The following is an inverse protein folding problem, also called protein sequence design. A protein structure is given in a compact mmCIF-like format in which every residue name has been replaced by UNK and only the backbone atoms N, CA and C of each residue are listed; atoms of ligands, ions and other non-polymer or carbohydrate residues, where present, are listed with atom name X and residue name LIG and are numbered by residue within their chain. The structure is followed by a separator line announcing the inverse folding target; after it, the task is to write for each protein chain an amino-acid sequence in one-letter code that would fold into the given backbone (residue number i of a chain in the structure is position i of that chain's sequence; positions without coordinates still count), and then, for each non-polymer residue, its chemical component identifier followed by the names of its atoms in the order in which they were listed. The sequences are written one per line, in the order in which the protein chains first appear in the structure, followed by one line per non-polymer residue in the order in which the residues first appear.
data_IF_259839717378
#
_entry.id   IF_259839717378
#
_cell.length_a   1.000
_cell.length_b   1.000
_cell.length_c   1.000
_cell.angle_alpha   90.00
_cell.angle_beta   90.00
_cell.angle_gamma   90.00
#
_symmetry.space_group_name_H-M   'P 1'
#
loop_
_entity.id
_entity.type
_entity.pdbx_description
1 polymer ?
#
# COMPACT_ATOMS: atom_id res chain seq x y z
N UNK A 1 -12.94 -12.58 9.32
CA UNK A 1 -12.94 -11.93 10.69
C UNK A 1 -13.67 -10.71 10.66
N UNK A 2 -14.30 -9.85 11.81
CA UNK A 2 -14.84 -8.75 11.75
C UNK A 2 -13.56 -7.57 10.72
N UNK A 3 -12.33 -7.72 11.14
CA UNK A 3 -11.72 -6.43 10.72
C UNK A 3 -11.52 -6.67 9.40
N UNK A 4 -12.03 -8.12 8.48
CA UNK A 4 -12.40 -8.10 6.66
C UNK A 4 -13.34 -7.43 6.64
N UNK A 5 -14.60 -7.58 7.35
CA UNK A 5 -15.56 -7.49 7.03
C UNK A 5 -15.86 -5.87 6.61
N UNK A 6 -15.16 -5.09 7.94
CA UNK A 6 -15.23 -3.59 7.95
C UNK A 6 -14.75 -3.21 7.30
N UNK A 7 -13.29 -3.71 6.92
CA UNK A 7 -12.62 -3.48 5.52
C UNK A 7 -13.31 -3.12 4.16
N UNK A 8 -14.02 -4.39 3.98
CA UNK A 8 -14.70 -4.96 2.93
C UNK A 8 -15.67 -4.14 2.76
N UNK A 9 -16.60 -3.91 3.84
CA UNK A 9 -17.53 -2.82 3.60
C UNK A 9 -17.66 -1.31 3.82
N UNK A 10 -16.71 -0.68 4.18
CA UNK A 10 -16.41 0.57 4.40
C UNK A 10 -16.25 1.57 3.35
N UNK A 11 -16.91 2.12 3.22
CA UNK A 11 -16.58 2.94 1.90
C UNK A 11 -15.74 4.41 2.40
N UNK A 12 -15.47 4.40 3.77
CA UNK A 12 -14.78 5.61 4.08
C UNK A 12 -13.32 4.81 4.72
N UNK A 13 -11.92 5.48 4.69
CA UNK A 13 -10.37 5.21 4.89
C UNK A 13 -10.98 3.94 6.38
N UNK A 14 -10.20 2.83 6.51
CA UNK A 14 -10.49 2.19 7.49
C UNK A 14 -8.73 1.81 8.15
N UNK A 15 -7.73 2.35 9.37
CA UNK A 15 -7.13 2.18 9.55
C UNK A 15 -7.15 1.12 10.58
N UNK A 16 -6.31 0.01 10.53
CA UNK A 16 -6.36 -1.34 11.25
C UNK A 16 -5.10 -1.18 12.08
N UNK A 17 -5.17 -1.63 13.25
CA UNK A 17 -3.71 -1.20 14.49
C UNK A 17 -4.04 -2.70 14.97
N UNK A 18 -3.22 -2.96 14.94
CA UNK A 18 -3.37 -4.67 16.13
C UNK A 18 -2.10 -4.56 17.04
N UNK A 19 -1.75 -3.82 17.89
CA UNK A 19 -0.66 -3.15 18.64
C UNK A 19 -0.62 -2.29 19.32
N UNK A 20 -0.96 -2.45 20.86
CA UNK A 20 -1.34 -0.76 21.44
C UNK A 20 0.06 0.14 20.77
N UNK A 21 0.18 1.22 20.51
CA UNK A 21 0.90 2.55 20.06
C UNK A 21 0.95 3.47 21.38
N UNK A 22 1.79 3.53 21.71
CA UNK A 22 1.78 5.16 22.80
C UNK A 22 2.09 6.09 22.15
N UNK A 23 2.75 6.07 21.17
CA UNK A 23 2.92 7.43 20.27
C UNK A 23 2.45 7.38 18.67
N UNK A 24 1.46 7.11 18.31
CA UNK A 24 1.19 7.23 16.60
C UNK A 24 2.13 7.87 15.98
N UNK A 25 3.09 7.68 15.12
CA UNK A 25 4.43 8.32 14.39
C UNK A 25 4.58 7.60 12.74
N UNK A 26 4.09 8.57 12.26
CA UNK A 26 4.18 8.00 10.95
C UNK A 26 5.22 8.86 9.88
N UNK A 27 6.65 7.72 9.88
CA UNK A 27 7.78 8.85 8.97
C UNK A 27 7.90 8.28 7.93
N UNK A 28 7.59 6.74 7.75
CA UNK A 28 7.71 6.09 6.79
C UNK A 28 6.36 5.40 6.39
N UNK A 29 6.29 5.50 5.07
CA UNK A 29 4.74 5.45 4.84
C UNK A 29 4.76 4.51 3.15
N UNK A 30 4.31 2.67 3.35
CA UNK A 30 4.36 2.71 2.42
C UNK A 30 3.45 2.93 1.09
N UNK A 31 3.09 2.99 0.37
CA UNK A 31 1.88 3.00 -1.02
C UNK A 31 2.06 1.88 -2.14
N UNK A 32 1.37 0.90 -1.40
CA UNK A 32 1.52 -0.21 -2.54
C UNK A 32 0.36 -0.40 -3.75
N UNK A 33 0.78 -0.65 -4.88
CA UNK A 33 0.29 -0.14 -5.87
C UNK A 33 0.65 -1.05 -6.84
N UNK A 34 -0.33 -1.15 -7.92
CA UNK A 34 -0.04 -1.32 -9.61
C UNK A 34 0.53 -0.10 -10.23
N UNK A 35 -0.24 0.91 -9.89
CA UNK A 35 -0.34 2.24 -10.22
C UNK A 35 -0.93 2.59 -11.67
N UNK A 36 -2.36 2.10 -12.14
CA UNK A 36 -2.61 2.20 -12.93
C UNK A 36 -3.46 3.55 -12.65
N UNK A 37 -4.44 3.80 -13.54
CA UNK A 37 -5.20 5.34 -13.32
C UNK A 37 -6.16 5.64 -12.48
N UNK A 38 -6.62 4.09 -12.30
CA UNK A 38 -8.03 4.20 -11.01
C UNK A 38 -7.37 4.18 -9.48
N UNK A 39 -6.05 4.10 -9.17
CA UNK A 39 -5.43 4.43 -7.75
C UNK A 39 -4.98 6.08 -8.00
N UNK A 40 -5.43 6.05 -8.51
CA UNK A 40 -5.09 8.02 -8.49
C UNK A 40 -5.67 9.08 -7.23
N UNK A 41 -6.62 8.74 -7.46
CA UNK A 41 -7.94 9.42 -6.03
C UNK A 41 -7.30 8.54 -4.78
N UNK A 42 -7.31 7.24 -4.82
CA UNK A 42 -6.48 6.42 -3.35
C UNK A 42 -5.04 7.55 -3.35
N UNK A 43 -4.32 7.39 -4.20
CA UNK A 43 -3.27 8.28 -3.44
C UNK A 43 -3.44 9.71 -3.48
N UNK A 44 -4.03 10.22 -4.05
CA UNK A 44 -3.75 11.95 -3.37
C UNK A 44 -4.49 11.80 -2.07
N UNK A 45 -5.33 11.15 -1.31
CA UNK A 45 -5.68 10.71 -0.11
C UNK A 45 -4.36 10.76 0.46
N UNK A 46 -3.40 9.41 0.08
CA UNK A 46 -1.87 8.75 1.03
C UNK A 46 -1.24 9.90 1.05
N UNK A 47 -1.03 11.06 -0.15
CA UNK A 47 -0.26 11.99 -0.10
C UNK A 47 -1.01 13.16 0.85
N UNK A 48 -2.42 13.35 0.85
CA UNK A 48 -2.71 14.21 2.33
C UNK A 48 -2.32 13.74 3.43
N UNK A 49 -2.73 12.41 3.64
CA UNK A 49 -2.43 12.08 4.85
C UNK A 49 -1.00 11.63 5.32
N UNK A 50 0.26 11.28 3.99
CA UNK A 50 1.34 12.09 4.83
C UNK A 50 1.87 12.96 4.91
N UNK A 51 1.35 14.26 4.44
CA UNK A 51 1.92 15.56 4.48
C UNK A 51 1.26 16.33 6.21
N UNK A 52 0.61 15.59 6.81
CA UNK A 52 -0.42 15.47 8.11
C UNK A 52 1.16 15.48 9.05
N UNK A 53 2.03 14.53 8.70
CA UNK A 53 3.03 13.75 9.30
C UNK A 53 4.40 14.18 9.05
N UNK A 54 4.16 14.60 8.11
CA UNK A 54 5.58 15.16 7.11
C UNK A 54 6.42 13.86 7.06
N UNK A 55 5.63 12.74 6.42
CA UNK A 55 5.81 11.64 6.41
C UNK A 55 6.76 11.33 4.90
N UNK A 56 7.59 10.30 4.71
CA UNK A 56 8.09 9.81 3.52
C UNK A 56 7.17 8.58 2.82
N UNK A 57 6.69 8.81 1.52
CA UNK A 57 5.94 7.47 0.95
C UNK A 57 7.08 6.93 -0.06
N UNK A 58 6.77 5.36 0.52
CA UNK A 58 7.56 4.38 -0.46
C UNK A 58 6.81 4.20 -1.47
N UNK A 59 6.54 4.28 -2.53
CA UNK A 59 6.02 3.40 -3.83
C UNK A 59 6.68 2.57 -3.86
N UNK A 60 5.70 1.47 -4.10
CA UNK A 60 5.77 -0.21 -3.54
C UNK A 60 5.12 -0.63 -4.63
N UNK A 61 5.89 -1.09 -5.89
CA UNK A 61 5.72 -2.28 -6.99
C UNK A 61 6.17 -3.45 -6.46
N UNK A 62 5.12 -4.54 -6.85
CA UNK A 62 5.35 -6.08 -6.05
C UNK A 62 5.66 -6.55 -7.44
N UNK A 63 6.35 -7.01 -8.30
CA UNK A 63 6.49 -7.43 -9.36
C UNK A 63 6.58 -9.13 -9.03
N UNK A 64 5.94 -10.14 -9.66
CA UNK A 64 5.91 -11.59 -9.15
C UNK A 64 5.81 -11.89 -10.71
N UNK A 65 6.01 -13.78 -10.75
CA UNK A 65 6.09 -14.45 -11.52
C UNK A 65 4.97 -14.58 -12.45
N UNK A 66 3.59 -14.30 -11.91
CA UNK A 66 2.23 -14.07 -12.85
C UNK A 66 2.07 -12.94 -13.04
N UNK A 67 2.54 -11.75 -12.47
CA UNK A 67 2.39 -10.55 -13.07
C UNK A 67 3.84 -9.94 -13.97
N UNK A 68 4.58 -10.48 -14.17
CA UNK A 68 5.54 -10.20 -14.21
C UNK A 68 5.64 -8.66 -15.81
N UNK A 69 6.61 -8.01 -14.93
CA UNK A 69 6.74 -6.75 -16.41
C UNK A 69 8.22 -6.28 -16.14
N UNK A 70 8.65 -5.53 -16.92
CA UNK A 70 10.08 -4.89 -16.91
C UNK A 70 9.97 -4.14 -16.00
N UNK A 71 11.53 -3.91 -15.65
CA UNK A 71 11.73 -2.62 -14.78
C UNK A 71 11.12 -1.26 -15.35
N UNK A 72 12.03 -1.35 -16.38
CA UNK A 72 11.74 -0.29 -17.50
C UNK A 72 10.16 0.31 -17.75
N UNK A 73 9.15 -1.01 -17.76
CA UNK A 73 8.03 -0.58 -18.26
C UNK A 73 7.50 -0.04 -16.78
N UNK A 74 7.92 -0.47 -15.42
CA UNK A 74 7.05 -0.36 -14.13
C UNK A 74 7.84 1.05 -13.66
N UNK A 75 8.98 1.61 -14.06
CA UNK A 75 9.58 2.77 -13.83
C UNK A 75 8.81 3.96 -14.28
N UNK A 76 8.77 3.63 -15.86
CA UNK A 76 7.66 5.00 -16.73
C UNK A 76 6.34 4.57 -16.09
N UNK A 77 5.81 3.47 -15.93
CA UNK A 77 4.56 3.37 -15.53
C UNK A 77 4.37 4.61 -13.99
N UNK A 78 5.01 4.34 -12.48
CA UNK A 78 5.42 5.11 -11.82
C UNK A 78 5.16 7.01 -12.13
N UNK A 79 6.40 7.00 -12.60
CA UNK A 79 6.74 8.38 -13.37
C UNK A 79 5.33 8.56 -13.70
N UNK A 80 4.65 8.45 -15.20
CA UNK A 80 3.32 8.84 -15.67
C UNK A 80 2.49 8.92 -14.56
N UNK A 81 2.45 7.87 -13.54
CA UNK A 81 1.48 8.36 -12.25
C UNK A 81 1.85 9.31 -11.37
N UNK A 82 2.46 9.57 -10.92
CA UNK A 82 3.15 10.83 -10.73
C UNK A 82 3.39 11.80 -10.88
N UNK A 83 3.05 11.99 -12.56
CA UNK A 83 3.26 13.39 -13.34
C UNK A 83 1.88 14.29 -12.79
N UNK A 84 0.64 13.83 -11.89
CA UNK A 84 -0.37 14.34 -11.96
C UNK A 84 -0.72 14.82 -10.32
N UNK A 85 0.72 15.06 -9.62
CA UNK A 85 0.81 14.81 -8.17
C UNK A 85 2.19 15.91 -8.18
N UNK A 86 1.57 16.66 -7.03
CA UNK A 86 2.27 17.80 -6.62
C UNK A 86 3.15 17.32 -5.07
N UNK A 87 3.62 16.46 -5.10
CA UNK A 87 4.12 15.71 -3.84
C UNK A 87 5.14 15.18 -4.33
N UNK A 88 6.24 15.50 -3.68
CA UNK A 88 8.10 15.20 -3.88
C UNK A 88 8.66 14.42 -2.44
N UNK A 89 8.10 13.97 -1.40
CA UNK A 89 8.57 13.66 -0.07
C UNK A 89 8.26 12.19 -0.79
N UNK A 90 8.89 11.55 -1.25
CA UNK A 90 8.89 9.79 -2.02
C UNK A 90 9.98 9.29 -2.80
N UNK A 91 10.06 7.96 -2.55
CA UNK A 91 10.96 7.36 -3.16
C UNK A 91 10.08 5.93 -4.14
N UNK A 92 10.85 5.76 -5.31
CA UNK A 92 10.48 4.39 -5.66
C UNK A 92 10.55 3.14 -5.30
N UNK A 93 10.08 1.83 -5.33
CA UNK A 93 10.77 0.85 -5.29
C UNK A 93 9.99 -0.39 -5.95
N UNK A 94 10.62 -1.05 -6.84
CA UNK A 94 10.28 -2.08 -7.53
C UNK A 94 10.45 -3.37 -6.19
N UNK A 95 10.00 -4.42 -5.86
CA UNK A 95 10.36 -5.22 -5.28
C UNK A 95 9.99 -6.64 -5.58
N UNK A 96 10.69 -7.46 -5.66
CA UNK A 96 10.35 -8.90 -6.66
C UNK A 96 9.72 -9.85 -5.51
N UNK A 97 9.12 -10.74 -5.23
CA UNK A 97 8.60 -12.16 -4.53
C UNK A 97 7.57 -12.90 -5.69
N UNK A 98 7.37 -14.31 -4.54
CA UNK A 98 6.32 -14.62 -4.99
C UNK A 98 5.24 -14.20 -4.48
N UNK A 99 4.94 -13.73 -4.11
CA UNK A 99 3.56 -13.46 -4.28
C UNK A 99 2.97 -11.43 -3.70
N UNK A 100 2.15 -10.68 -4.03
CA UNK A 100 2.58 -9.50 -3.26
C UNK A 100 2.12 -9.17 -2.23
N UNK A 101 1.26 -9.96 -1.15
CA UNK A 101 1.16 -9.88 0.07
C UNK A 101 2.72 -10.45 0.12
N UNK A 102 3.54 -11.11 0.13
CA UNK A 102 4.95 -11.41 0.38
C UNK A 102 5.82 -10.42 0.86
N UNK A 103 5.53 -9.59 -0.53
CA UNK A 103 6.67 -8.65 -1.33
C UNK A 103 6.45 -7.34 -0.14
N UNK A 104 5.41 -7.09 0.37
CA UNK A 104 4.56 -6.44 0.55
C UNK A 104 5.02 -6.45 2.29
N UNK A 105 4.98 -7.37 2.93
CA UNK A 105 5.50 -7.54 4.30
C UNK A 105 6.82 -7.64 4.37
N UNK A 106 7.70 -8.38 3.31
CA UNK A 106 9.06 -8.51 2.93
C UNK A 106 9.55 -6.82 3.36
N UNK A 107 9.34 -6.19 2.50
CA UNK A 107 9.64 -4.57 1.75
C UNK A 107 9.34 -3.83 3.29
N UNK A 108 8.24 -3.84 3.91
CA UNK A 108 7.47 -3.19 5.27
C UNK A 108 8.70 -3.69 6.25
N UNK A 109 9.14 -4.46 6.59
CA UNK A 109 9.98 -5.46 7.41
C UNK A 109 11.62 -4.84 7.19
N UNK A 110 11.75 -4.73 5.62
CA UNK A 110 12.96 -3.96 5.29
C UNK A 110 13.70 -2.52 5.78
N UNK A 111 12.45 -2.23 5.68
CA UNK A 111 12.46 -0.20 5.94
C UNK A 111 11.92 -0.09 7.26
N UNK A 112 11.56 -1.22 7.80
CA UNK A 112 11.18 -0.78 9.20
C UNK A 112 9.72 0.25 9.14
N UNK A 113 8.88 0.29 7.82
CA UNK A 113 7.99 0.74 7.90
C UNK A 113 6.92 1.44 8.87
N UNK A 114 6.59 2.48 8.80
CA UNK A 114 5.14 2.63 9.67
C UNK A 114 3.98 2.20 9.85
N UNK A 115 3.38 2.29 8.32
CA UNK A 115 2.19 2.61 7.64
C UNK A 115 2.04 1.77 6.67
N UNK A 116 1.48 0.57 6.22
CA UNK A 116 1.11 0.56 5.16
C UNK A 116 -0.24 0.84 4.76
N UNK A 117 -0.47 1.61 3.20
CA UNK A 117 -1.03 1.98 2.60
C UNK A 117 -1.66 1.59 1.36
N UNK A 118 -2.71 0.94 0.98
CA UNK A 118 -3.44 0.11 -0.06
C UNK A 118 -4.58 0.68 -0.26
N UNK A 119 -5.33 0.36 -1.96
CA UNK A 119 -6.91 0.05 -2.24
C UNK A 119 -7.50 -1.19 -1.71
N UNK A 120 -9.01 -1.05 -1.74
CA UNK A 120 -9.86 -2.60 -1.43
C UNK A 120 -9.89 -2.94 -3.04
N UNK A 121 -10.06 -1.51 -3.59
CA UNK A 121 -10.51 -2.06 -5.50
C UNK A 121 -9.40 -1.97 -6.39
N UNK A 122 -9.67 -2.53 -7.36
CA UNK A 122 -8.38 -2.71 -8.35
C UNK A 122 -8.49 -3.74 -9.48
N UNK A 123 -8.51 -3.72 -10.60
CA UNK A 123 -8.49 -5.64 -11.20
C UNK A 123 -7.03 -5.74 -11.22
N UNK A 124 -6.12 -5.72 -10.83
CA UNK A 124 -5.02 -5.98 -10.15
C UNK A 124 -5.04 -6.53 -8.67
N UNK A 125 -4.11 -7.76 -8.26
CA UNK A 125 -3.94 -8.54 -7.36
C UNK A 125 -3.81 -7.90 -5.94
N UNK A 126 -4.09 -6.31 -5.95
CA UNK A 126 -3.90 -6.12 -4.68
C UNK A 126 -5.38 -5.98 -4.07
N UNK A 127 -6.90 -6.11 -4.68
CA UNK A 127 -7.64 -5.72 -4.37
C UNK A 127 -8.02 -7.38 -3.70
N UNK A 128 -7.04 -8.83 -4.29
CA UNK A 128 -7.47 -9.15 -3.19
C UNK A 128 -7.05 -9.58 -2.02
N UNK A 129 -6.10 -8.58 -1.72
CA UNK A 129 -5.49 -8.48 -0.39
C UNK A 129 -6.52 -8.72 0.90
N UNK A 130 -7.99 -8.20 0.50
CA UNK A 130 -8.59 -8.28 1.65
C UNK A 130 -9.97 -9.31 0.64
N UNK A 131 -9.47 -10.18 0.22
CA UNK A 131 -10.68 -11.59 -0.27
C UNK A 131 -9.72 -12.68 -0.12
N UNK A 132 -10.28 -13.33 0.95
CA UNK A 132 -9.65 -14.62 1.16
C UNK A 132 -8.35 -14.79 2.02
N UNK A 133 -7.30 -15.89 2.00
CA UNK A 133 -6.62 -15.74 2.92
C UNK A 133 -5.46 -14.60 2.86
N UNK A 134 -5.58 -13.87 1.93
CA UNK A 134 -4.25 -12.88 1.60
C UNK A 134 -4.68 -11.51 2.84
N UNK A 135 -6.04 -11.45 2.83
CA UNK A 135 -6.31 -10.31 3.79
C UNK A 135 -5.94 -10.74 4.96
N UNK A 136 -6.07 -12.20 5.65
CA UNK A 136 -5.95 -12.73 7.18
C UNK A 136 -4.40 -12.68 7.37
N UNK A 137 -3.80 -13.23 6.24
CA UNK A 137 -2.42 -13.08 6.73
C UNK A 137 -2.20 -11.83 6.38
N UNK A 138 -2.19 -10.83 5.69
CA UNK A 138 -2.11 -9.38 5.72
C UNK A 138 -2.09 -9.07 7.47
N UNK A 139 -3.47 -9.12 7.51
CA UNK A 139 -4.02 -8.77 8.98
C UNK A 139 -3.67 -9.55 9.77
N UNK A 140 -2.83 -10.55 10.14
CA UNK A 140 -2.59 -11.62 11.17
C UNK A 140 -0.71 -11.70 10.87
N UNK A 141 0.13 -10.99 9.62
CA UNK A 141 1.51 -11.03 10.16
C UNK A 141 1.98 -9.41 9.67
N UNK A 142 1.40 -8.45 9.53
CA UNK A 142 1.43 -7.16 9.90
C UNK A 142 1.52 -6.77 10.96
N UNK A 143 2.29 -6.75 11.61
CA UNK A 143 2.88 -6.43 12.93
C UNK A 143 2.27 -4.94 12.45
N UNK A 144 2.48 -4.15 11.83
CA UNK A 144 2.19 -2.74 11.28
C UNK A 144 0.95 -1.85 11.12
N UNK A 145 0.58 -1.18 11.89
CA UNK A 145 -0.32 -0.24 10.86
C UNK A 145 -1.47 -0.28 9.65
N UNK A 146 -2.17 -0.72 9.34
CA UNK A 146 -2.61 -0.84 7.54
C UNK A 146 -3.75 0.02 7.35
N UNK A 147 -3.72 0.78 6.34
CA UNK A 147 -5.08 1.59 6.27
C UNK A 147 -5.08 1.39 4.72
N UNK A 148 -6.57 1.21 5.00
CA UNK A 148 -7.22 0.90 3.17
C UNK A 148 -8.25 2.19 2.94
N UNK A 149 -8.04 2.32 1.44
CA UNK A 149 -9.12 3.26 0.83
C UNK A 149 -9.61 2.42 -0.59
N UNK A 150 -11.11 2.98 -0.04
CA UNK A 150 -11.98 2.42 -1.28
C UNK A 150 -11.77 3.19 -2.33
N UNK A 151 -11.96 2.64 -3.36
CA UNK A 151 -12.34 3.19 -4.59
C UNK A 151 -13.47 3.27 -4.99
#
# INVERSE_FOLDING_TARGET
SNTEKVVRRSKIPVLVIKKEVDKFEVKNMIFASDFNKESKTTFQRVANFAKLFDAKIHLLYINTIHNFNTTKNIEKRIADFMDDFDFSNYTTMIYNDISIEKGILSYARDIDADLIALNTHGRSGLSQLFNGSIGQELANHALRPVITFKI
#
